data_IF_141577407399
#
_entry.id   IF_141577407399
#
_cell.length_a   1.000
_cell.length_b   1.000
_cell.length_c   1.000
_cell.angle_alpha   90.00
_cell.angle_beta   90.00
_cell.angle_gamma   90.00
#
_symmetry.space_group_name_H-M   'P 1'
#
loop_
_entity.id
_entity.type
_entity.pdbx_description
1 polymer ?
#
# COMPACT_ATOMS: atom_id res chain seq x y z
N UNK A 1 -21.20 -17.19 25.80
CA UNK A 1 -20.20 -17.96 25.55
C UNK A 1 -19.69 -17.68 23.98
N UNK A 2 -18.86 -16.54 23.43
CA UNK A 2 -18.71 -16.75 22.31
C UNK A 2 -17.73 -16.41 21.66
N UNK A 3 -18.00 -15.51 20.97
CA UNK A 3 -16.43 -14.86 20.21
C UNK A 3 -15.01 -14.96 21.44
N UNK A 4 -15.09 -14.18 22.02
CA UNK A 4 -13.57 -13.63 22.96
C UNK A 4 -13.13 -15.37 23.63
N UNK A 5 -13.48 -16.36 23.61
CA UNK A 5 -12.91 -17.27 23.96
C UNK A 5 -12.69 -17.66 23.28
N UNK A 6 -12.69 -18.19 21.92
CA UNK A 6 -11.84 -18.58 20.24
C UNK A 6 -10.81 -17.44 20.47
N UNK A 7 -10.72 -16.17 20.81
CA UNK A 7 -10.01 -15.48 20.26
C UNK A 7 -8.63 -15.36 21.54
N UNK A 8 -9.10 -15.70 22.69
CA UNK A 8 -8.24 -16.14 23.94
C UNK A 8 -7.52 -17.71 23.85
N UNK A 9 -8.13 -18.29 23.10
CA UNK A 9 -7.39 -19.95 22.69
C UNK A 9 -6.57 -19.70 21.66
N UNK A 10 -7.08 -18.63 20.12
CA UNK A 10 -5.80 -18.59 19.44
C UNK A 10 -4.31 -17.89 19.93
N UNK A 11 -4.55 -16.77 20.82
CA UNK A 11 -3.24 -16.22 20.97
C UNK A 11 -3.04 -16.88 22.58
N UNK A 12 -3.36 -17.92 22.86
CA UNK A 12 -2.64 -19.02 23.68
C UNK A 12 -1.92 -19.79 23.02
N UNK A 13 -2.40 -20.37 21.69
CA UNK A 13 -2.16 -21.29 20.78
C UNK A 13 -0.65 -20.28 20.09
N UNK A 14 -0.46 -18.90 19.47
CA UNK A 14 0.41 -19.02 18.71
C UNK A 14 1.49 -18.30 19.97
N UNK A 15 1.00 -17.92 21.29
CA UNK A 15 2.09 -17.73 22.18
C UNK A 15 2.83 -19.10 22.41
N UNK A 16 2.53 -20.37 22.73
CA UNK A 16 2.57 -21.57 22.53
C UNK A 16 3.59 -22.02 21.69
N UNK A 17 3.06 -21.52 20.33
CA UNK A 17 4.48 -21.89 19.05
C UNK A 17 4.96 -21.07 18.80
N UNK A 18 5.23 -19.72 19.31
CA UNK A 18 6.23 -18.67 19.44
C UNK A 18 7.53 -19.51 20.76
N UNK A 19 6.85 -19.28 22.00
CA UNK A 19 7.69 -19.42 22.91
C UNK A 19 8.10 -21.07 23.46
N UNK A 20 7.43 -22.10 23.11
CA UNK A 20 6.96 -23.19 23.13
C UNK A 20 6.69 -23.16 24.95
N UNK A 21 6.57 -22.05 25.50
CA UNK A 21 5.55 -22.16 26.88
C UNK A 21 3.77 -22.19 26.85
N UNK A 22 3.75 -23.02 27.55
CA UNK A 22 2.27 -23.15 27.69
C UNK A 22 1.35 -22.24 28.94
N UNK A 23 0.84 -21.26 28.08
CA UNK A 23 0.32 -20.45 29.48
C UNK A 23 -1.35 -20.76 29.79
N UNK A 24 -2.00 -21.11 30.23
CA UNK A 24 -3.62 -20.77 30.77
C UNK A 24 -4.36 -19.50 30.54
N UNK A 25 -5.40 -20.13 30.76
CA UNK A 25 -6.64 -19.05 30.04
C UNK A 25 -6.66 -18.03 31.57
N UNK A 26 -6.34 -18.17 32.62
CA UNK A 26 -5.81 -18.27 33.99
C UNK A 26 -4.76 -16.44 33.99
N UNK A 27 -3.91 -17.04 33.11
CA UNK A 27 -3.08 -15.58 32.61
C UNK A 27 -2.83 -14.75 31.47
N UNK A 28 -4.39 -15.19 31.02
CA UNK A 28 -4.86 -14.12 29.91
C UNK A 28 -6.30 -13.40 31.05
N UNK A 29 -6.62 -13.91 32.21
CA UNK A 29 -7.97 -13.14 32.54
C UNK A 29 -7.66 -12.16 33.58
N UNK A 30 -5.81 -11.86 33.73
CA UNK A 30 -5.56 -10.22 34.70
C UNK A 30 -6.02 -9.47 34.10
N UNK A 31 -6.52 -9.22 32.86
CA UNK A 31 -6.42 -7.97 32.36
C UNK A 31 -8.22 -7.31 32.06
N UNK A 32 -8.58 -7.86 33.10
CA UNK A 32 -10.07 -6.89 33.64
C UNK A 32 -9.82 -5.02 34.05
N UNK A 33 -8.76 -5.37 34.79
CA UNK A 33 -8.34 -4.12 34.97
C UNK A 33 -7.63 -3.12 33.89
N UNK A 34 -7.28 -3.97 32.74
CA UNK A 34 -6.47 -3.00 32.00
C UNK A 34 -7.54 -2.44 30.98
N UNK A 35 -8.89 -3.13 30.67
CA UNK A 35 -9.87 -2.65 29.85
C UNK A 35 -10.68 -1.53 30.02
N UNK A 36 -10.28 -0.93 31.81
CA UNK A 36 -11.23 0.06 32.07
C UNK A 36 -9.89 1.28 31.71
N UNK A 37 -8.66 0.58 31.79
CA UNK A 37 -7.72 2.22 31.22
C UNK A 37 -7.75 1.82 29.77
N UNK A 38 -8.18 1.13 28.94
CA UNK A 38 -8.33 1.10 27.24
C UNK A 38 -9.67 2.00 26.91
N UNK A 39 -10.76 2.00 28.02
CA UNK A 39 -12.07 3.04 27.88
C UNK A 39 -11.77 4.27 27.71
N UNK A 40 -10.57 4.94 28.68
CA UNK A 40 -10.29 6.32 29.35
C UNK A 40 -9.89 6.89 28.01
N UNK A 41 -9.14 6.75 27.14
CA UNK A 41 -8.53 7.72 26.13
C UNK A 41 -9.00 6.85 25.08
N UNK A 42 -9.72 6.56 24.60
CA UNK A 42 -10.36 6.36 22.98
C UNK A 42 -10.64 7.46 22.66
N UNK A 43 -10.55 7.83 21.63
CA UNK A 43 -10.42 8.96 20.58
C UNK A 43 -10.99 7.73 19.49
N UNK A 44 -12.59 7.94 19.39
CA UNK A 44 -13.07 6.99 18.22
C UNK A 44 -12.65 7.13 16.72
N UNK A 45 -12.51 8.65 16.37
CA UNK A 45 -11.95 9.18 14.94
C UNK A 45 -10.94 8.91 14.39
N UNK A 46 -9.78 8.36 15.26
CA UNK A 46 -9.09 8.10 14.48
C UNK A 46 -8.51 7.04 13.95
N UNK A 47 -9.10 5.77 14.69
CA UNK A 47 -8.69 4.20 14.35
C UNK A 47 -8.85 4.11 13.13
N UNK A 48 -10.23 4.77 12.55
CA UNK A 48 -10.89 3.85 11.24
C UNK A 48 -9.82 4.99 10.01
N UNK A 49 -9.77 5.80 10.32
CA UNK A 49 -8.30 6.60 9.23
C UNK A 49 -7.06 6.17 9.56
N UNK A 50 -6.71 5.54 10.18
CA UNK A 50 -5.24 4.79 10.78
C UNK A 50 -5.36 3.43 9.65
N UNK A 51 -7.13 3.04 10.15
CA UNK A 51 -7.74 1.29 9.08
C UNK A 51 -7.06 1.90 7.57
N UNK A 52 -7.29 2.56 6.85
CA UNK A 52 -7.92 3.05 6.10
C UNK A 52 -6.43 3.52 4.97
N UNK A 53 -5.44 4.07 5.86
CA UNK A 53 -4.17 4.52 5.75
C UNK A 53 -3.63 3.43 5.68
N UNK A 54 -3.58 2.76 6.54
CA UNK A 54 -2.66 1.14 6.30
C UNK A 54 -3.44 0.45 5.10
N UNK A 55 -4.37 0.17 4.76
CA UNK A 55 -4.76 -0.32 3.79
C UNK A 55 -4.60 0.32 2.33
N UNK A 56 -4.46 1.78 2.49
CA UNK A 56 -3.89 2.07 1.41
C UNK A 56 -2.55 1.97 1.15
N UNK A 57 -1.38 1.49 1.83
CA UNK A 57 -0.19 1.62 1.95
C UNK A 57 -0.39 0.13 1.23
N UNK A 58 -0.92 -1.10 2.00
CA UNK A 58 -1.03 -2.31 1.71
C UNK A 58 -1.23 -2.31 0.61
N UNK A 59 -2.22 -1.51 -0.17
CA UNK A 59 -3.23 -1.69 -1.80
C UNK A 59 -2.20 -1.49 -2.74
N UNK A 60 -0.97 -0.19 -2.15
CA UNK A 60 0.41 -0.10 -2.89
C UNK A 60 1.48 -1.27 -3.28
N UNK A 61 1.80 -2.08 -1.98
CA UNK A 61 2.57 -3.21 -1.75
C UNK A 61 1.33 -4.23 -3.12
N UNK A 62 0.44 -4.52 -3.05
CA UNK A 62 -0.27 -5.69 -3.85
C UNK A 62 0.15 -4.93 -5.59
N UNK A 63 -0.09 -3.89 -5.56
CA UNK A 63 -0.22 -3.39 -7.26
C UNK A 63 1.04 -3.42 -7.47
N UNK A 64 2.05 -3.20 -6.44
CA UNK A 64 3.78 -2.53 -7.08
C UNK A 64 3.67 -1.40 -7.39
N UNK A 65 2.64 -0.42 -7.22
CA UNK A 65 2.53 1.02 -7.51
C UNK A 65 3.76 1.93 -6.85
N UNK A 66 4.64 2.51 -7.66
CA UNK A 66 5.83 3.29 -8.32
C UNK A 66 5.78 4.63 -7.46
N UNK A 67 4.17 5.35 -7.55
CA UNK A 67 3.89 6.28 -6.69
C UNK A 67 3.03 6.31 -5.65
N UNK A 68 4.04 5.36 -5.09
CA UNK A 68 3.95 5.20 -3.67
C UNK A 68 4.13 6.34 -2.73
N UNK A 69 5.60 7.40 -3.50
CA UNK A 69 6.17 8.17 -2.21
C UNK A 69 5.13 9.66 -1.86
N UNK A 70 4.40 9.87 -2.74
CA UNK A 70 3.18 10.75 -2.94
C UNK A 70 1.92 10.53 -1.59
N UNK A 71 1.46 9.72 -1.77
CA UNK A 71 0.62 8.87 -0.70
C UNK A 71 1.21 8.23 0.03
N UNK A 72 2.12 8.07 0.66
CA UNK A 72 3.11 7.67 1.60
C UNK A 72 2.95 8.92 2.94
N UNK A 73 3.59 10.18 1.77
CA UNK A 73 3.66 11.48 2.60
C UNK A 73 2.03 11.74 3.24
N UNK A 74 1.36 11.85 2.55
CA UNK A 74 -0.62 12.17 2.73
C UNK A 74 -0.58 10.86 4.05
N UNK A 75 -0.36 9.89 3.72
CA UNK A 75 -0.78 8.59 5.22
C UNK A 75 0.13 8.85 6.48
N UNK A 76 1.68 9.34 6.49
CA UNK A 76 2.56 9.56 7.48
C UNK A 76 2.00 10.82 7.92
N UNK A 77 1.91 12.21 7.85
CA UNK A 77 0.82 12.88 8.28
C UNK A 77 -0.44 12.36 9.33
N UNK A 78 -1.70 11.11 8.83
CA UNK A 78 -2.67 11.35 9.26
C UNK A 78 -2.32 9.29 10.34
N UNK A 79 -1.00 8.93 10.16
CA UNK A 79 -0.71 7.74 11.03
C UNK A 79 0.22 8.85 12.25
N UNK A 80 -0.06 9.43 12.68
CA UNK A 80 0.65 9.55 13.96
C UNK A 80 -0.13 9.18 15.00
N UNK A 81 0.98 8.08 14.83
CA UNK A 81 1.29 6.93 15.62
C UNK A 81 0.08 6.54 16.75
N UNK A 82 0.41 4.77 17.16
CA UNK A 82 -0.01 4.48 18.26
C UNK A 82 0.24 5.29 19.70
N UNK A 83 -0.06 5.53 20.11
CA UNK A 83 -0.23 6.67 21.31
C UNK A 83 1.23 5.79 22.08
N UNK A 84 2.39 6.49 22.09
CA UNK A 84 2.97 5.81 23.28
C UNK A 84 2.92 5.82 24.52
N UNK A 85 3.10 4.43 24.40
CA UNK A 85 2.54 3.96 26.07
C UNK A 85 3.78 3.23 26.74
N UNK A 86 4.72 3.47 25.81
CA UNK A 86 6.33 3.02 26.68
C UNK A 86 7.24 4.12 26.93
N UNK A 87 7.65 4.03 27.83
CA UNK A 87 8.84 5.40 28.27
C UNK A 87 9.57 4.73 27.14
N UNK A 88 9.76 3.59 26.49
CA UNK A 88 10.88 3.39 25.24
C UNK A 88 10.38 3.22 24.05
N UNK A 89 10.70 4.94 23.55
CA UNK A 89 10.25 4.72 22.11
C UNK A 89 10.92 4.24 20.93
N UNK A 90 12.25 4.12 21.31
CA UNK A 90 13.11 3.62 20.28
C UNK A 90 12.29 1.78 20.10
N UNK A 91 12.06 0.58 21.45
CA UNK A 91 11.50 -0.29 21.54
C UNK A 91 10.33 -0.10 20.77
N UNK A 92 9.04 0.53 21.38
CA UNK A 92 7.94 0.82 20.95
C UNK A 92 8.22 1.25 18.77
N UNK A 93 9.08 1.60 18.56
CA UNK A 93 9.01 1.72 16.85
C UNK A 93 9.55 1.12 16.34
N UNK A 94 10.55 0.11 16.84
CA UNK A 94 11.05 -1.30 16.30
C UNK A 94 10.24 -1.90 16.15
N UNK A 95 9.16 -2.14 17.21
CA UNK A 95 7.99 -2.95 16.65
C UNK A 95 6.79 -2.77 16.18
N UNK A 96 6.92 -1.64 15.81
CA UNK A 96 6.16 -0.93 14.21
C UNK A 96 6.33 -1.43 13.56
N UNK A 97 7.64 -0.95 12.73
CA UNK A 97 8.28 -2.00 11.56
C UNK A 97 8.45 -3.19 11.82
N UNK A 98 8.40 -3.60 12.48
CA UNK A 98 8.30 -5.60 12.39
C UNK A 98 6.78 -5.87 12.16
N UNK A 99 5.95 -5.34 12.95
CA UNK A 99 4.83 -5.71 12.78
C UNK A 99 3.79 -5.16 10.97
N UNK A 100 4.36 -4.11 10.87
CA UNK A 100 4.58 -3.46 9.49
C UNK A 100 4.94 -4.35 8.62
N UNK A 101 6.67 -4.25 8.92
CA UNK A 101 7.32 -5.68 7.62
C UNK A 101 6.14 -6.88 7.49
N UNK A 102 5.70 -7.22 8.61
CA UNK A 102 4.94 -8.32 8.39
C UNK A 102 3.60 -8.71 7.48
N UNK A 103 2.99 -6.90 7.60
CA UNK A 103 1.57 -7.02 6.71
C UNK A 103 2.16 -6.91 5.89
N UNK A 104 3.22 -5.94 4.95
CA UNK A 104 3.96 -5.78 3.98
C UNK A 104 4.21 -7.50 3.56
N UNK A 105 4.67 -8.25 4.02
CA UNK A 105 5.07 -9.36 3.33
C UNK A 105 4.08 -10.27 2.66
N UNK A 106 2.88 -10.34 3.17
CA UNK A 106 1.36 -10.63 2.90
C UNK A 106 1.36 -9.77 2.39
N UNK A 107 1.00 -8.60 1.68
CA UNK A 107 0.56 -7.76 0.48
C UNK A 107 1.35 -7.86 -0.36
N UNK A 108 2.71 -8.51 -0.09
CA UNK A 108 3.28 -8.62 -1.37
C UNK A 108 3.25 -9.55 -2.36
N UNK A 109 2.88 -10.98 -1.25
CA UNK A 109 2.54 -12.05 -1.77
C UNK A 109 1.23 -12.14 -2.44
N UNK A 110 0.22 -11.69 -1.54
CA UNK A 110 -0.74 -11.06 -2.47
C UNK A 110 -0.98 -10.71 -4.01
N UNK A 111 0.30 -9.62 -3.90
CA UNK A 111 0.94 -9.15 -5.38
C UNK A 111 1.65 -10.07 -5.89
N UNK A 112 1.70 -11.47 -6.01
CA UNK A 112 1.97 -12.22 -7.04
C UNK A 112 3.96 -12.55 -6.74
N UNK A 113 4.27 -12.29 -5.49
CA UNK A 113 5.94 -12.39 -5.32
C UNK A 113 5.34 -13.87 -4.61
N UNK A 114 6.81 -14.79 -4.31
CA UNK A 114 6.73 -15.92 -3.50
C UNK A 114 6.38 -15.79 -2.15
N UNK A 115 5.87 -16.91 -1.63
CA UNK A 115 6.48 -16.58 -0.28
C UNK A 115 7.64 -16.70 0.41
N UNK A 116 8.79 -18.01 0.14
CA UNK A 116 9.73 -18.10 0.11
C UNK A 116 10.26 -16.28 0.04
N UNK A 117 10.62 -15.96 -1.33
CA UNK A 117 11.05 -14.95 -1.13
C UNK A 117 10.74 -13.41 -0.40
N UNK A 118 9.57 -13.38 -0.18
CA UNK A 118 8.48 -12.32 0.49
C UNK A 118 9.39 -12.23 1.92
N UNK A 119 9.45 -13.62 2.62
CA UNK A 119 9.50 -13.98 4.02
C UNK A 119 11.13 -13.88 4.36
N UNK A 120 11.74 -14.03 3.36
CA UNK A 120 13.43 -13.72 3.52
C UNK A 120 13.92 -12.68 3.52
N UNK A 121 12.91 -12.04 2.72
CA UNK A 121 13.69 -10.25 2.56
C UNK A 121 13.14 -10.00 3.88
N UNK A 122 11.51 -10.41 4.63
CA UNK A 122 10.90 -9.46 5.80
C UNK A 122 12.17 -9.98 6.94
N UNK A 123 12.57 -11.00 6.99
CA UNK A 123 13.33 -11.64 7.81
C UNK A 123 14.43 -10.47 7.87
N UNK A 124 14.99 -10.35 6.66
CA UNK A 124 16.34 -9.75 6.82
C UNK A 124 15.73 -8.01 7.30
N UNK A 125 15.11 -7.72 7.18
CA UNK A 125 14.43 -6.30 7.16
C UNK A 125 14.05 -6.65 8.73
N UNK A 126 13.24 -7.25 9.38
CA UNK A 126 13.55 -7.34 10.96
C UNK A 126 14.52 -7.39 11.66
N UNK A 127 15.39 -8.63 11.12
CA UNK A 127 16.93 -8.38 12.21
C UNK A 127 17.70 -7.23 12.11
N UNK A 128 17.43 -6.22 10.49
CA UNK A 128 17.99 -4.87 10.80
C UNK A 128 17.49 -4.20 11.66
N UNK A 129 16.09 -4.24 11.47
CA UNK A 129 15.15 -3.56 12.64
C UNK A 129 15.43 -3.81 14.06
N UNK A 130 15.92 -5.26 14.57
CA UNK A 130 16.15 -4.97 16.00
C UNK A 130 17.22 -4.72 16.50
N UNK A 131 18.12 -4.77 15.30
CA UNK A 131 19.68 -3.66 15.68
C UNK A 131 19.87 -2.83 15.62
N UNK A 132 19.15 -1.93 14.88
CA UNK A 132 19.17 -0.66 15.19
C UNK A 132 19.14 -0.11 16.46
N UNK A 133 19.60 1.24 16.83
CA UNK A 133 20.28 1.58 17.96
C UNK A 133 19.57 2.59 18.42
N UNK A 134 19.15 3.29 17.16
CA UNK A 134 18.08 4.92 17.25
C UNK A 134 17.22 4.82 16.27
N UNK A 135 16.21 6.13 16.36
CA UNK A 135 15.28 6.21 15.57
C UNK A 135 15.33 6.88 14.34
N UNK A 136 16.51 7.24 14.05
CA UNK A 136 17.65 7.86 13.01
C UNK A 136 18.16 6.53 11.74
N UNK A 137 18.10 5.53 12.26
CA UNK A 137 18.24 4.21 12.00
C UNK A 137 17.40 3.17 11.31
N UNK A 138 16.22 3.68 11.83
CA UNK A 138 14.65 2.71 11.88
C UNK A 138 13.89 3.80 11.13
N UNK A 139 14.19 4.95 10.64
CA UNK A 139 13.02 5.60 9.99
C UNK A 139 13.99 5.16 7.97
N UNK A 140 14.86 5.15 7.80
CA UNK A 140 15.12 5.19 6.58
C UNK A 140 15.08 3.65 6.34
N UNK A 141 15.47 3.06 7.33
CA UNK A 141 15.22 1.34 7.06
C UNK A 141 13.83 0.89 6.53
N UNK A 142 12.75 1.39 7.45
CA UNK A 142 11.00 1.06 7.24
C UNK A 142 11.23 2.00 5.51
N UNK A 143 11.48 3.21 5.09
CA UNK A 143 11.44 3.09 4.14
C UNK A 143 11.72 2.42 3.14
N UNK A 144 12.93 1.66 3.22
CA UNK A 144 13.69 1.03 2.03
C UNK A 144 13.12 -0.05 2.11
N UNK A 145 12.66 -1.07 3.11
CA UNK A 145 11.99 -1.98 2.92
C UNK A 145 10.47 -1.84 1.82
N UNK A 146 9.57 -0.97 2.49
CA UNK A 146 8.52 -0.60 1.57
C UNK A 146 8.76 -0.61 0.56
N UNK A 147 9.91 0.74 -0.06
CA UNK A 147 10.79 0.70 -1.45
C UNK A 147 11.30 -0.65 -2.00
N UNK A 148 11.62 -1.58 -1.68
CA UNK A 148 11.82 -2.76 -1.79
C UNK A 148 10.89 -3.76 -2.39
N UNK A 149 9.91 -3.99 -1.59
CA UNK A 149 8.75 -4.79 -1.60
C UNK A 149 7.94 -4.40 -3.09
N UNK A 150 7.51 -3.46 -3.27
CA UNK A 150 6.93 -2.32 -4.27
C UNK A 150 7.48 -2.98 -5.60
N UNK A 151 8.73 -2.66 -5.38
CA UNK A 151 9.64 -3.26 -6.62
C UNK A 151 10.05 -4.19 -6.75
N UNK A 152 9.85 -5.36 -6.23
CA UNK A 152 10.15 -6.61 -6.38
C UNK A 152 8.31 -7.12 -6.85
N UNK A 153 7.40 -6.73 -6.68
CA UNK A 153 6.01 -6.57 -6.59
C UNK A 153 5.93 -6.23 -8.07
N UNK A 154 5.85 -5.02 -8.67
CA UNK A 154 6.41 -4.46 -9.72
C UNK A 154 7.26 -5.20 -11.01
N UNK A 155 7.75 -5.24 -10.37
CA UNK A 155 8.72 -6.50 -11.43
C UNK A 155 8.04 -7.50 -11.76
N UNK A 156 8.04 -8.64 -10.79
CA UNK A 156 6.86 -9.58 -10.64
C UNK A 156 5.46 -9.68 -11.67
N UNK A 157 4.91 -8.38 -11.28
CA UNK A 157 3.89 -8.31 -12.08
C UNK A 157 3.99 -7.54 -13.74
N UNK A 158 5.16 -6.90 -13.93
CA UNK A 158 5.75 -6.91 -15.09
C UNK A 158 5.34 -7.73 -16.28
N UNK A 159 4.48 -7.43 -17.29
CA UNK A 159 4.06 -8.61 -18.23
C UNK A 159 5.54 -9.03 -19.25
N UNK A 160 5.86 -10.08 -18.71
CA UNK A 160 6.70 -10.62 -19.33
C UNK A 160 7.08 -10.74 -21.22
N UNK A 161 5.81 -10.63 -21.39
CA UNK A 161 5.68 -10.06 -22.95
C UNK A 161 5.76 -8.79 -23.35
N UNK A 162 6.12 -7.61 -22.42
CA UNK A 162 6.04 -6.48 -22.61
C UNK A 162 7.88 -6.05 -22.84
N UNK A 163 8.34 -5.63 -24.28
CA UNK A 163 9.56 -5.10 -24.69
C UNK A 163 10.01 -3.92 -23.68
N UNK A 164 11.28 -4.16 -23.19
CA UNK A 164 12.00 -3.18 -22.62
C UNK A 164 11.64 -1.95 -22.74
N UNK A 165 11.40 -1.50 -23.95
CA UNK A 165 11.21 0.03 -24.67
C UNK A 165 9.43 0.34 -24.14
N UNK A 166 8.86 -0.91 -24.33
CA UNK A 166 7.25 -0.20 -23.97
C UNK A 166 7.09 -0.29 -22.32
N UNK A 167 7.82 -1.06 -21.51
CA UNK A 167 7.63 -0.99 -20.28
C UNK A 167 8.29 0.20 -19.49
N UNK A 168 9.57 0.20 -20.24
CA UNK A 168 9.68 1.79 -19.89
C UNK A 168 8.69 3.10 -20.05
N UNK A 169 7.78 3.08 -21.10
CA UNK A 169 6.61 3.79 -21.08
C UNK A 169 5.50 3.43 -20.25
N UNK A 170 5.32 2.25 -19.72
CA UNK A 170 4.50 1.91 -18.86
C UNK A 170 4.53 2.09 -17.42
N UNK A 171 5.96 2.11 -16.56
CA UNK A 171 6.62 2.70 -15.74
C UNK A 171 6.56 4.08 -15.74
N UNK A 172 6.65 4.78 -17.01
CA UNK A 172 6.95 6.11 -16.86
C UNK A 172 4.98 6.61 -16.63
N UNK A 173 4.67 6.04 -17.26
CA UNK A 173 2.75 6.39 -17.14
C UNK A 173 2.44 6.70 -16.29
N UNK A 174 3.01 5.04 -15.15
CA UNK A 174 2.58 4.97 -13.76
C UNK A 174 3.10 5.75 -12.74
N UNK A 175 4.22 6.09 -13.07
CA UNK A 175 4.72 7.43 -12.09
C UNK A 175 4.74 8.53 -12.59
N UNK A 176 3.75 9.02 -13.50
CA UNK A 176 3.14 10.03 -13.53
C UNK A 176 1.97 10.60 -14.21
N UNK A 177 1.14 10.20 -13.05
CA UNK A 177 -0.29 9.96 -13.26
C UNK A 177 -0.76 11.59 -13.22
N UNK A 178 -0.22 12.37 -12.51
CA UNK A 178 -0.53 13.86 -11.96
C UNK A 178 -0.36 14.77 -13.30
N UNK A 179 0.61 14.03 -14.31
CA UNK A 179 0.62 14.89 -15.63
C UNK A 179 -0.37 14.91 -16.69
N UNK A 180 -0.07 15.42 -17.86
CA UNK A 180 -0.52 15.35 -19.13
C UNK A 180 0.94 14.69 -20.06
N UNK A 181 0.10 12.84 -20.65
CA UNK A 181 1.31 12.02 -20.90
C UNK A 181 0.42 12.40 -22.86
N UNK A 182 1.52 12.20 -23.53
CA UNK A 182 1.19 12.35 -24.70
C UNK A 182 2.14 10.73 -25.23
N UNK A 183 2.03 11.17 -26.85
CA UNK A 183 2.71 10.06 -26.91
C UNK A 183 4.20 10.23 -27.72
N UNK A 184 4.52 11.44 -27.82
CA UNK A 184 5.60 12.06 -28.31
C UNK A 184 6.77 12.03 -27.33
N UNK A 185 5.90 12.63 -25.98
CA UNK A 185 7.14 12.12 -24.83
C UNK A 185 7.57 10.85 -24.44
N UNK A 186 6.50 9.88 -24.92
CA UNK A 186 6.67 8.40 -24.79
C UNK A 186 7.69 7.92 -25.52
N UNK A 187 7.75 8.33 -27.07
CA UNK A 187 8.57 8.12 -28.21
C UNK A 187 9.50 8.63 -27.80
N UNK A 188 9.91 9.76 -27.60
CA UNK A 188 11.50 10.55 -27.19
C UNK A 188 11.59 9.94 -25.81
N UNK A 189 11.14 9.35 -24.93
CA UNK A 189 11.67 8.60 -23.91
C UNK A 189 12.95 7.23 -24.14
N UNK A 190 12.51 6.50 -24.98
CA UNK A 190 12.41 5.02 -25.43
C UNK A 190 13.20 5.31 -27.30
N UNK A 191 13.31 6.61 -27.85
CA UNK A 191 14.13 6.35 -29.03
C UNK A 191 13.02 5.99 -30.00
N UNK A 192 11.97 6.02 -30.15
CA UNK A 192 11.07 5.74 -31.07
C UNK A 192 10.67 6.77 -31.92
N UNK A 193 9.68 6.52 -33.49
CA UNK A 193 9.13 7.76 -33.66
C UNK A 193 7.71 7.24 -32.80
N UNK A 194 6.52 8.34 -33.17
CA UNK A 194 5.88 8.13 -32.56
C UNK A 194 4.77 7.20 -32.81
N UNK A 195 4.90 7.29 -34.66
CA UNK A 195 4.26 6.29 -35.29
C UNK A 195 4.37 4.74 -34.99
N UNK A 196 6.03 4.75 -34.68
CA UNK A 196 6.22 3.09 -34.24
C UNK A 196 5.77 3.09 -33.16
N UNK A 197 6.20 3.95 -32.10
CA UNK A 197 5.57 3.54 -30.78
C UNK A 197 4.69 3.68 -30.61
N UNK A 198 3.43 4.19 -30.64
CA UNK A 198 1.71 3.60 -30.46
C UNK A 198 1.63 2.48 -31.31
N UNK A 199 1.71 2.13 -32.43
CA UNK A 199 1.58 1.04 -32.67
C UNK A 199 1.83 -0.61 -31.87
N UNK A 200 3.16 -0.45 -31.76
CA UNK A 200 3.94 -1.19 -30.79
C UNK A 200 3.30 -1.23 -29.63
N UNK A 201 2.78 -0.13 -28.74
CA UNK A 201 2.70 -0.27 -27.65
C UNK A 201 1.06 -1.16 -27.79
N UNK A 202 0.30 -0.31 -28.63
CA UNK A 202 -0.75 -1.20 -28.80
C UNK A 202 -1.36 -2.24 -28.82
N UNK A 203 -0.18 -3.24 -29.46
CA UNK A 203 0.44 -4.34 -29.92
C UNK A 203 0.91 -4.90 -28.58
N UNK A 204 1.57 -4.60 -27.70
CA UNK A 204 2.02 -5.21 -26.77
C UNK A 204 1.07 -4.97 -25.29
N UNK A 205 0.36 -3.97 -25.60
CA UNK A 205 -0.74 -3.54 -24.02
C UNK A 205 -1.81 -4.06 -24.52
N UNK A 206 -2.32 -4.32 -25.61
CA UNK A 206 -3.74 -4.51 -25.81
C UNK A 206 -4.30 -2.88 -25.68
N UNK A 207 -3.78 -1.97 -25.70
CA UNK A 207 -4.30 -0.62 -25.57
C UNK A 207 -3.77 0.83 -26.16
N UNK A 208 -4.15 1.72 -27.00
CA UNK A 208 -3.57 2.82 -27.20
C UNK A 208 -3.33 3.38 -25.69
N UNK A 209 -2.03 4.65 -26.00
CA UNK A 209 -1.58 5.23 -25.10
C UNK A 209 -2.64 5.55 -24.47
N UNK A 210 -3.22 6.73 -25.13
CA UNK A 210 -4.10 7.68 -24.26
C UNK A 210 -5.32 6.66 -23.17
N UNK A 211 -5.34 5.21 -23.85
CA UNK A 211 -6.43 4.92 -23.66
C UNK A 211 -5.73 3.82 -22.06
N UNK A 212 -4.64 3.13 -22.29
CA UNK A 212 -3.68 2.84 -21.39
C UNK A 212 -3.31 4.21 -20.08
N UNK A 213 -3.40 5.51 -20.41
CA UNK A 213 -3.25 6.36 -19.51
C UNK A 213 -4.83 6.51 -18.43
N UNK A 214 -6.21 6.64 -19.68
CA UNK A 214 -6.88 6.80 -18.86
C UNK A 214 -7.19 5.55 -17.42
N UNK A 215 -7.09 4.19 -17.98
CA UNK A 215 -7.15 3.04 -17.29
C UNK A 215 -6.39 3.03 -15.77
N UNK A 216 -4.92 3.78 -16.16
CA UNK A 216 -3.74 4.15 -14.72
C UNK A 216 -4.26 4.65 -14.11
N UNK A 217 -4.78 5.87 -14.71
CA UNK A 217 -5.26 6.72 -13.84
C UNK A 217 -6.86 6.63 -13.20
N UNK A 218 -7.52 5.88 -13.54
CA UNK A 218 -8.63 5.12 -12.69
C UNK A 218 -8.58 3.90 -12.05
N UNK A 219 -7.48 3.46 -12.29
CA UNK A 219 -7.05 2.36 -11.20
C UNK A 219 -6.74 2.63 -9.97
N UNK A 220 -5.27 3.68 -10.42
CA UNK A 220 -5.17 4.76 -8.82
C UNK A 220 -6.31 5.65 -8.46
N UNK A 221 -7.48 6.06 -8.43
CA UNK A 221 -8.48 6.59 -8.53
C UNK A 221 -9.63 5.65 -7.27
N UNK A 222 -9.38 4.30 -7.81
CA UNK A 222 -10.20 3.25 -6.99
C UNK A 222 -9.41 3.24 -6.04
N UNK A 223 -7.89 3.61 -5.83
CA UNK A 223 -7.33 3.48 -4.34
C UNK A 223 -7.38 4.12 -3.69
N UNK A 224 -7.64 5.48 -4.29
CA UNK A 224 -7.66 6.40 -3.36
C UNK A 224 -8.91 6.72 -2.82
N UNK A 225 -9.80 6.47 -3.71
CA UNK A 225 -11.67 6.86 -3.29
C UNK A 225 -11.46 5.67 -1.98
N UNK A 226 -11.35 4.02 -1.94
CA UNK A 226 -10.84 3.57 -0.67
C UNK A 226 -10.29 3.91 0.66
N UNK A 227 -8.64 4.06 0.14
CA UNK A 227 -8.06 4.73 1.16
C UNK A 227 -7.60 5.99 2.00
N UNK A 228 -8.40 6.72 1.16
CA UNK A 228 -8.74 8.20 1.59
C UNK A 228 -10.17 9.12 1.63
N UNK A 229 -9.70 9.66 2.93
CA UNK A 229 -11.17 10.82 2.93
C UNK A 229 -10.95 11.81 1.61
N UNK A 230 -10.58 11.90 0.41
CA UNK A 230 -10.16 12.77 -0.54
C UNK A 230 -11.33 12.97 -0.96
N UNK A 231 -11.84 14.23 -1.38
CA UNK A 231 -13.25 14.16 -2.47
C UNK A 231 -12.93 13.86 -3.69
N UNK A 232 -13.87 13.69 -3.96
CA UNK A 232 -14.15 13.04 -6.05
C UNK A 232 -13.23 14.58 -6.66
N UNK A 233 -13.02 15.55 -6.39
CA UNK A 233 -12.67 16.69 -6.76
C UNK A 233 -10.93 16.86 -6.63
N UNK A 234 -10.95 16.50 -5.29
CA UNK A 234 -9.07 16.74 -5.34
C UNK A 234 -8.79 15.50 -6.08
N UNK A 235 -9.35 14.15 -6.01
CA UNK A 235 -8.51 13.14 -6.32
C UNK A 235 -8.47 13.13 -8.36
N UNK A 236 -9.92 14.00 -8.96
CA UNK A 236 -9.66 14.75 -10.03
C UNK A 236 -8.61 15.50 -10.42
N UNK A 237 -8.43 16.58 -9.20
CA UNK A 237 -7.62 17.47 -9.61
C UNK A 237 -5.65 16.79 -9.38
N UNK A 238 -5.54 15.53 -8.41
CA UNK A 238 -4.79 14.78 -8.10
C UNK A 238 -3.72 14.37 -9.53
N UNK A 239 -5.03 13.71 -10.14
CA UNK A 239 -4.52 12.41 -11.08
C UNK A 239 -4.41 13.68 -12.70
N UNK A 240 -4.48 15.02 -12.19
CA UNK A 240 -4.29 15.97 -13.29
C UNK A 240 -5.37 15.51 -14.96
N UNK A 241 -6.46 15.60 -14.27
CA UNK A 241 -7.89 15.70 -15.16
C UNK A 241 -8.23 16.95 -15.05
N UNK A 242 -8.28 17.33 -16.36
CA UNK A 242 -8.87 18.81 -16.79
C UNK A 242 -10.14 19.27 -16.04
N UNK A 243 -11.09 18.45 -15.58
CA UNK A 243 -12.53 18.51 -14.69
C UNK A 243 -13.06 17.52 -13.97
N UNK A 244 -13.46 17.31 -13.08
CA UNK A 244 -14.46 16.46 -12.25
C UNK A 244 -15.15 15.97 -13.24
N UNK A 245 -15.60 16.53 -13.52
CA UNK A 245 -17.21 15.59 -14.63
C UNK A 245 -16.44 15.08 -15.68
N UNK A 246 -15.67 15.28 -16.60
CA UNK A 246 -14.68 14.46 -17.34
C UNK A 246 -14.14 13.25 -16.56
N UNK A 247 -13.12 13.31 -15.31
CA UNK A 247 -13.22 12.09 -14.89
C UNK A 247 -14.41 11.52 -14.22
N UNK A 248 -14.77 11.56 -13.83
CA UNK A 248 -16.35 11.02 -13.35
C UNK A 248 -16.92 10.10 -14.63
N UNK A 249 -16.39 11.17 -15.86
CA UNK A 249 -16.90 10.15 -17.04
C UNK A 249 -16.19 8.90 -17.45
N UNK A 250 -15.06 9.22 -17.30
CA UNK A 250 -14.11 8.40 -17.72
C UNK A 250 -13.98 7.48 -16.57
N UNK A 251 -14.32 7.80 -15.25
CA UNK A 251 -14.21 6.84 -14.60
C UNK A 251 -15.41 5.71 -14.63
N UNK A 252 -16.80 5.99 -14.69
CA UNK A 252 -17.97 5.49 -15.09
C UNK A 252 -17.43 4.68 -16.46
N UNK A 253 -17.16 5.11 -17.27
CA UNK A 253 -16.69 4.08 -18.55
C UNK A 253 -15.67 2.98 -18.46
N UNK A 254 -14.76 3.01 -17.26
CA UNK A 254 -14.14 1.74 -17.45
C UNK A 254 -14.46 1.24 -16.79
N UNK A 255 -15.01 1.65 -15.35
CA UNK A 255 -15.70 0.96 -13.77
C UNK A 255 -17.15 0.40 -13.96
N UNK A 256 -17.57 0.76 -15.09
CA UNK A 256 -19.27 0.79 -15.04
C UNK A 256 -19.92 1.64 -13.79
N UNK A 257 -19.46 2.33 -13.16
CA UNK A 257 -19.83 2.63 -11.68
C UNK A 257 -19.50 4.30 -11.71
N UNK A 258 -20.08 5.29 -10.95
CA UNK A 258 -19.73 6.33 -10.77
C UNK A 258 -18.79 6.47 -9.75
N UNK A 259 -18.08 7.00 -9.44
CA UNK A 259 -16.40 7.57 -8.35
C UNK A 259 -17.24 7.74 -7.05
N UNK A 260 -18.77 8.29 -6.95
CA UNK A 260 -19.43 8.17 -5.61
C UNK A 260 -19.77 6.56 -5.36
N UNK A 261 -20.87 6.28 -5.86
CA UNK A 261 -20.84 4.91 -6.05
C UNK A 261 -20.05 3.64 -5.54
N UNK A 262 -19.23 3.72 -6.50
CA UNK A 262 -17.50 3.17 -6.54
C UNK A 262 -17.25 2.92 -4.76
N UNK A 263 -17.49 4.04 -4.02
CA UNK A 263 -16.94 4.75 -3.06
C UNK A 263 -17.60 4.03 -1.58
N UNK A 264 -19.11 4.23 -2.07
CA UNK A 264 -19.76 3.42 -1.19
C UNK A 264 -20.19 1.93 -1.36
N UNK A 265 -19.29 1.42 -2.32
CA UNK A 265 -19.37 -0.07 -2.18
C UNK A 265 -18.42 -0.80 -1.53
#
# INVERSE_FOLDING_TARGET
>A
RGLGDVYKRQLLMMHYCLTGQRLELSDVNSSAAQDERLKSDAIPHDRHKIWMAEQGMLQMVRTGDLNYKQALSNSMSMSAGVPVQSSDVLRQSKTSVIVFTSLVCRAAIEGGLSPEEAYSLGDSYIQTAEAAKSLDELHPLAMMMYDDFIRRVHKHRTNPNLSMQIQKCVDYIEMNLDKKIVAEDLAALVGYTEYYLTHKFKEETGRSVTNYVKFAKVERAKVLLKSTPLSVREISEQLGFATRNYFSAVFQQVTGKTPMEFRET
#
